data_IF_856783022740
#
_entry.id   IF_856783022740
#
_cell.length_a   1.000
_cell.length_b   1.000
_cell.length_c   1.000
_cell.angle_alpha   90.00
_cell.angle_beta   90.00
_cell.angle_gamma   90.00
#
_symmetry.space_group_name_H-M   'P 1'
#
loop_
_entity.id
_entity.type
_entity.pdbx_description
1 polymer ?
#
# COMPACT_ATOMS: atom_id res chain seq x y z
N UNK A 1 25.91 41.37 4.26
CA UNK A 1 24.95 40.37 3.74
C UNK A 1 26.10 39.59 3.83
N UNK A 2 25.57 38.39 5.24
CA UNK A 2 26.85 37.30 5.04
C UNK A 2 25.84 36.24 6.14
N UNK A 3 25.01 35.44 4.90
CA UNK A 3 23.95 34.28 6.14
C UNK A 3 24.08 32.75 5.56
N UNK A 4 25.19 32.94 4.76
CA UNK A 4 25.15 31.08 4.12
C UNK A 4 25.53 30.75 4.69
N UNK A 5 26.52 30.15 5.96
CA UNK A 5 27.82 29.84 6.11
C UNK A 5 27.22 28.83 7.44
N UNK A 6 26.01 29.12 8.25
CA UNK A 6 25.52 27.80 9.10
C UNK A 6 24.84 27.03 9.06
N UNK A 7 24.47 26.48 7.71
CA UNK A 7 23.55 25.72 7.51
C UNK A 7 24.37 23.87 7.34
N UNK A 8 25.58 24.22 7.33
CA UNK A 8 25.79 23.24 6.73
C UNK A 8 27.16 22.42 8.42
N UNK A 9 26.79 22.97 9.48
CA UNK A 9 27.85 22.64 10.43
C UNK A 9 26.24 22.34 10.93
N UNK A 10 25.72 22.27 11.03
CA UNK A 10 24.68 21.66 12.01
C UNK A 10 24.48 20.04 11.51
N UNK A 11 24.58 19.54 9.88
CA UNK A 11 24.16 18.33 9.57
C UNK A 11 25.51 17.21 9.45
N UNK A 12 26.58 17.64 9.94
CA UNK A 12 28.24 17.41 9.93
C UNK A 12 27.90 16.19 11.66
N UNK A 13 26.88 16.52 13.24
CA UNK A 13 27.06 16.44 14.23
C UNK A 13 26.35 15.50 14.62
N UNK A 14 25.22 15.07 13.93
CA UNK A 14 24.24 14.05 13.96
C UNK A 14 24.93 12.90 13.60
N UNK A 15 25.77 12.33 13.01
CA UNK A 15 26.52 11.02 11.98
C UNK A 15 27.55 10.52 13.13
N UNK A 16 27.53 11.02 14.47
CA UNK A 16 28.97 10.47 15.75
C UNK A 16 27.73 9.65 16.65
N UNK A 17 26.46 9.68 16.80
CA UNK A 17 26.11 9.37 18.12
C UNK A 17 25.59 7.73 18.05
N UNK A 18 26.28 6.89 16.91
CA UNK A 18 26.05 5.16 17.20
C UNK A 18 26.84 4.99 16.80
N UNK A 19 27.79 4.36 17.89
CA UNK A 19 29.29 3.65 17.81
C UNK A 19 29.57 3.29 19.26
N UNK A 20 29.04 1.58 19.39
CA UNK A 20 29.43 1.26 20.45
C UNK A 20 28.69 0.57 21.19
N UNK A 21 27.76 -0.46 21.44
CA UNK A 21 27.01 -1.27 22.18
C UNK A 21 27.63 -2.34 22.14
N UNK A 22 28.90 -2.48 23.14
CA UNK A 22 29.22 -4.08 23.80
C UNK A 22 28.75 -4.93 23.49
N UNK A 23 27.83 -6.42 23.41
CA UNK A 23 27.53 -7.18 23.46
C UNK A 23 27.93 -7.87 24.38
N UNK A 24 28.00 -8.22 25.71
CA UNK A 24 28.87 -9.97 26.06
C UNK A 24 27.95 -11.03 25.95
N UNK A 25 29.24 -11.56 25.19
CA UNK A 25 29.24 -13.32 24.71
C UNK A 25 29.03 -13.76 25.54
N UNK A 26 28.63 -15.14 26.09
CA UNK A 26 28.60 -15.66 26.86
C UNK A 26 29.24 -16.82 26.56
N UNK A 27 29.92 -17.30 27.33
CA UNK A 27 31.56 -17.98 27.44
C UNK A 27 30.71 -19.53 27.09
N UNK A 28 31.23 -20.31 25.88
CA UNK A 28 31.38 -21.54 25.85
C UNK A 28 31.34 -22.63 26.88
N UNK A 29 31.46 -22.45 28.00
CA UNK A 29 31.55 -23.04 29.22
C UNK A 29 30.58 -23.72 29.73
N UNK A 30 29.02 -22.65 29.39
CA UNK A 30 28.08 -23.57 29.97
C UNK A 30 26.88 -24.38 28.89
N UNK A 31 27.75 -25.01 27.60
CA UNK A 31 27.40 -25.19 26.59
C UNK A 31 27.29 -27.17 26.66
N UNK A 32 28.20 -27.58 27.54
CA UNK A 32 28.51 -28.66 27.78
C UNK A 32 27.88 -29.66 28.74
N UNK A 33 26.85 -29.20 29.46
CA UNK A 33 26.46 -29.97 31.04
C UNK A 33 25.40 -30.93 30.82
N UNK A 34 24.13 -30.40 29.30
CA UNK A 34 23.13 -31.19 29.14
C UNK A 34 22.97 -32.16 28.35
N UNK A 35 24.21 -32.96 28.35
CA UNK A 35 24.48 -34.18 27.18
C UNK A 35 24.79 -35.44 27.68
N UNK A 36 24.28 -36.26 29.41
CA UNK A 36 24.62 -37.03 29.15
C UNK A 36 23.29 -37.29 30.60
N UNK A 37 22.47 -38.78 29.94
CA UNK A 37 22.41 -39.86 30.31
C UNK A 37 21.22 -40.24 29.70
N UNK A 38 21.36 -41.69 30.08
CA UNK A 38 19.87 -42.66 29.22
C UNK A 38 19.00 -42.66 30.65
N UNK A 39 18.03 -42.75 30.09
CA UNK A 39 17.42 -44.30 30.31
C UNK A 39 15.70 -44.27 30.25
N UNK A 40 15.66 -45.67 29.66
CA UNK A 40 14.44 -45.98 28.96
C UNK A 40 13.01 -46.10 29.67
N UNK A 41 12.23 -45.37 29.27
CA UNK A 41 10.62 -45.80 29.15
C UNK A 41 10.02 -45.76 28.50
N UNK A 42 9.56 -46.23 27.00
CA UNK A 42 8.17 -46.22 26.24
C UNK A 42 6.95 -46.17 27.76
N UNK A 43 6.35 -45.17 27.83
CA UNK A 43 5.02 -45.90 28.56
C UNK A 43 3.76 -45.19 27.22
N UNK A 44 3.27 -46.03 26.32
CA UNK A 44 2.32 -46.16 25.17
C UNK A 44 1.10 -45.50 26.03
N UNK A 45 1.25 -44.08 25.92
CA UNK A 45 -0.03 -43.87 26.67
C UNK A 45 -1.02 -42.66 25.68
N UNK A 46 -2.14 -43.63 25.30
CA UNK A 46 -3.10 -43.56 24.39
C UNK A 46 -3.58 -41.59 24.84
N UNK A 47 -2.92 -41.21 24.22
CA UNK A 47 -3.51 -39.87 23.66
C UNK A 47 -4.04 -39.50 22.55
N UNK A 48 -4.91 -40.44 22.46
CA UNK A 48 -6.37 -39.80 21.17
C UNK A 48 -5.97 -38.47 20.93
N UNK A 49 -5.19 -37.83 19.96
CA UNK A 49 -5.24 -36.78 19.74
C UNK A 49 -6.11 -36.72 18.05
N UNK A 50 -6.85 -35.90 18.29
CA UNK A 50 -7.85 -35.67 17.49
C UNK A 50 -7.67 -35.41 16.11
N UNK A 51 -7.33 -36.26 15.18
CA UNK A 51 -7.10 -36.24 14.22
C UNK A 51 -7.40 -34.78 13.00
N UNK A 52 -6.45 -34.16 13.24
CA UNK A 52 -6.78 -32.92 12.22
C UNK A 52 -7.19 -33.55 10.57
N UNK A 53 -8.53 -33.33 10.57
CA UNK A 53 -9.32 -33.60 9.35
C UNK A 53 -8.30 -32.57 8.29
N UNK A 54 -7.83 -33.50 7.50
CA UNK A 54 -6.86 -32.82 6.00
C UNK A 54 -8.17 -32.15 5.49
N UNK A 55 -7.93 -31.02 5.63
CA UNK A 55 -8.92 -30.04 4.38
C UNK A 55 -8.50 -30.22 3.13
N UNK A 56 -9.65 -30.73 2.44
CA UNK A 56 -8.88 -30.76 0.82
C UNK A 56 -7.68 -29.64 0.59
N UNK A 57 -6.70 -29.83 0.00
CA UNK A 57 -6.40 -28.62 -0.21
C UNK A 57 -6.85 -27.82 -1.49
N UNK A 58 -7.54 -26.74 -1.15
CA UNK A 58 -7.74 -25.82 -1.63
C UNK A 58 -7.25 -25.37 -2.82
N UNK A 59 -7.41 -25.82 -4.29
CA UNK A 59 -6.63 -25.87 -5.51
C UNK A 59 -5.88 -24.41 -5.79
N UNK A 60 -6.18 -23.48 -5.04
CA UNK A 60 -5.75 -22.28 -5.02
C UNK A 60 -4.13 -22.03 -4.24
N UNK A 61 -3.22 -22.95 -4.50
CA UNK A 61 -1.55 -22.53 -3.86
C UNK A 61 -1.11 -21.16 -3.60
N UNK A 62 -1.57 -20.28 -4.68
CA UNK A 62 -0.55 -19.08 -5.12
C UNK A 62 -1.72 -18.16 -4.30
N UNK A 63 -1.12 -17.55 -2.93
CA UNK A 63 -1.32 -16.37 -2.25
C UNK A 63 -1.49 -14.95 -2.43
N UNK A 64 -2.22 -14.94 -3.43
CA UNK A 64 -2.22 -13.29 -3.67
C UNK A 64 -2.88 -12.26 -2.25
N UNK A 65 -1.76 -11.90 -1.75
CA UNK A 65 -2.47 -11.03 -0.27
C UNK A 65 -2.37 -9.87 -0.91
N UNK A 66 -3.96 -9.48 -1.20
CA UNK A 66 -4.67 -8.01 -1.61
C UNK A 66 -5.64 -8.02 -0.72
N UNK A 67 -5.94 -6.92 0.31
CA UNK A 67 -6.52 -6.77 0.91
C UNK A 67 -7.82 -6.06 0.30
N UNK A 68 -9.25 -6.31 0.86
CA UNK A 68 -10.85 -5.90 0.25
C UNK A 68 -10.90 -4.03 0.18
N UNK A 69 -10.16 -3.78 1.20
CA UNK A 69 -10.11 -1.95 1.63
C UNK A 69 -8.72 -1.84 1.61
N UNK A 70 -9.35 -0.11 1.01
CA UNK A 70 -7.95 0.69 0.92
C UNK A 70 -7.51 1.21 2.66
N UNK A 71 -6.26 1.36 2.94
CA UNK A 71 -5.85 1.94 3.75
C UNK A 71 -5.85 3.88 4.08
N UNK A 72 -5.86 3.93 5.31
CA UNK A 72 -5.94 5.60 5.27
C UNK A 72 -4.93 6.32 4.43
N UNK A 73 -3.71 6.09 4.35
CA UNK A 73 -2.47 6.56 3.55
C UNK A 73 -2.55 6.23 1.84
N UNK A 74 -3.35 5.37 1.96
CA UNK A 74 -3.33 4.76 0.40
C UNK A 74 -4.60 5.85 0.11
N UNK A 75 -5.65 5.84 0.54
CA UNK A 75 -6.50 6.93 0.12
C UNK A 75 -6.22 8.45 0.31
N UNK A 76 -5.33 8.89 1.03
CA UNK A 76 -4.42 10.29 0.54
C UNK A 76 -3.77 10.41 -0.18
N UNK A 77 -3.20 9.01 -0.32
CA UNK A 77 -1.94 9.44 -1.89
C UNK A 77 -2.95 9.51 -3.07
N UNK A 78 -4.38 8.22 -3.15
CA UNK A 78 -5.11 8.86 -4.25
C UNK A 78 -5.78 10.20 -4.29
N UNK A 79 -6.38 10.36 -3.35
CA UNK A 79 -6.64 12.32 -3.58
C UNK A 79 -5.63 12.78 -4.17
N UNK A 80 -4.44 12.95 -3.54
CA UNK A 80 -3.15 13.80 -3.91
C UNK A 80 -3.25 12.90 -5.74
N UNK A 81 -3.48 12.28 -5.95
CA UNK A 81 -3.17 11.59 -7.64
C UNK A 81 -4.90 12.38 -8.10
N UNK A 82 -5.38 12.21 -7.97
CA UNK A 82 -6.86 12.64 -8.61
C UNK A 82 -6.36 14.36 -8.93
N UNK A 83 -5.95 15.09 -7.79
CA UNK A 83 -6.06 16.61 -7.25
C UNK A 83 -4.56 16.88 -8.27
N UNK A 84 -3.58 15.95 -8.54
CA UNK A 84 -2.64 16.42 -9.36
C UNK A 84 -2.84 16.49 -10.87
N UNK A 85 -3.63 15.26 -11.44
CA UNK A 85 -4.31 15.23 -12.48
C UNK A 85 -4.91 16.28 -12.91
N UNK A 86 -5.52 17.20 -12.29
CA UNK A 86 -6.83 18.04 -12.06
C UNK A 86 -6.22 19.36 -12.24
N UNK A 87 -4.82 19.65 -11.60
CA UNK A 87 -3.83 20.56 -11.69
C UNK A 87 -3.39 20.64 -12.96
N UNK A 88 -2.68 19.55 -13.59
CA UNK A 88 -2.41 19.40 -15.21
C UNK A 88 -3.40 19.98 -16.18
N UNK A 89 -4.49 19.58 -15.72
CA UNK A 89 -5.52 19.87 -17.01
C UNK A 89 -5.52 21.43 -16.70
N UNK A 90 -5.70 21.84 -15.47
CA UNK A 90 -5.73 23.16 -15.55
C UNK A 90 -4.88 24.18 -15.93
N UNK A 91 -3.65 23.78 -15.54
CA UNK A 91 -2.53 24.49 -16.17
C UNK A 91 -2.46 24.16 -17.91
N UNK A 92 -2.90 23.18 -18.66
CA UNK A 92 -3.03 22.77 -19.68
C UNK A 92 -4.50 23.68 -20.34
N UNK A 93 -5.05 23.96 -20.03
CA UNK A 93 -6.43 24.99 -20.63
C UNK A 93 -5.87 26.22 -20.69
N UNK A 94 -5.78 27.02 -18.87
CA UNK A 94 -5.22 28.38 -19.05
C UNK A 94 -3.81 28.52 -20.11
N UNK A 95 -2.97 27.57 -20.23
CA UNK A 95 -1.85 27.33 -21.05
C UNK A 95 -2.66 27.80 -22.86
N UNK A 96 -3.45 27.15 -23.35
CA UNK A 96 -4.22 27.05 -24.50
C UNK A 96 -5.02 28.21 -24.82
N UNK A 97 -5.96 28.53 -23.83
CA UNK A 97 -6.62 30.17 -23.43
C UNK A 97 -5.71 31.67 -24.05
N UNK A 98 -4.20 31.14 -23.28
CA UNK A 98 -3.52 32.77 -23.85
C UNK A 98 -3.00 32.18 -25.07
N UNK A 99 -2.93 31.55 -25.53
CA UNK A 99 -2.23 30.88 -27.27
C UNK A 99 -3.78 31.50 -27.95
N UNK A 100 -4.76 31.33 -27.71
CA UNK A 100 -5.98 31.68 -28.50
C UNK A 100 -6.21 30.10 -29.33
N UNK A 101 -5.48 29.07 -28.47
CA UNK A 101 -6.17 27.78 -29.41
C UNK A 101 -6.83 26.81 -28.17
N UNK A 102 -8.08 26.19 -28.79
CA UNK A 102 -8.39 25.28 -27.95
C UNK A 102 -8.34 23.60 -28.26
N UNK A 103 -8.68 22.75 -27.06
CA UNK A 103 -7.92 21.33 -27.44
C UNK A 103 -9.86 20.31 -27.28
N UNK A 104 -9.95 19.68 -28.92
CA UNK A 104 -11.33 18.64 -27.64
C UNK A 104 -10.81 17.48 -26.54
N UNK A 105 -9.74 17.04 -26.85
CA UNK A 105 -9.76 16.82 -25.60
C UNK A 105 -9.23 17.47 -23.86
N UNK A 106 -9.30 18.74 -23.95
CA UNK A 106 -9.43 19.00 -22.99
C UNK A 106 -11.09 19.70 -22.50
N UNK A 107 -11.68 20.04 -23.92
CA UNK A 107 -12.92 20.14 -23.75
C UNK A 107 -13.57 18.90 -23.37
N UNK A 108 -13.43 17.90 -23.88
CA UNK A 108 -14.26 16.54 -23.55
C UNK A 108 -13.85 16.27 -22.10
N UNK A 109 -13.02 16.65 -21.51
CA UNK A 109 -12.37 15.82 -20.19
C UNK A 109 -13.05 16.88 -19.35
N UNK A 110 -13.67 18.02 -19.62
CA UNK A 110 -14.68 19.05 -18.64
C UNK A 110 -15.66 18.77 -18.60
N UNK A 111 -16.39 18.38 -19.70
CA UNK A 111 -18.11 17.77 -20.06
C UNK A 111 -17.78 16.41 -18.96
N UNK A 112 -16.71 15.52 -18.82
CA UNK A 112 -17.21 14.41 -18.80
C UNK A 112 -16.96 13.52 -16.93
N UNK A 113 -15.54 14.29 -17.00
CA UNK A 113 -14.56 14.08 -15.73
C UNK A 113 -14.74 15.32 -14.60
N UNK A 114 -15.80 14.55 -13.40
CA UNK A 114 -15.78 15.59 -12.47
C UNK A 114 -14.59 15.71 -12.01
N UNK A 115 -14.38 16.63 -10.80
CA UNK A 115 -13.29 17.43 -9.95
C UNK A 115 -13.06 16.52 -9.02
N UNK A 116 -12.08 16.20 -8.34
CA UNK A 116 -11.24 15.45 -6.82
C UNK A 116 -12.85 16.08 -5.89
N UNK A 117 -13.20 17.14 -5.80
CA UNK A 117 -13.58 17.94 -4.84
C UNK A 117 -15.13 17.78 -4.47
N UNK A 118 -15.75 17.31 -6.00
CA UNK A 118 -17.15 16.92 -6.30
C UNK A 118 -17.48 15.25 -5.94
N UNK A 119 -16.49 14.99 -6.66
CA UNK A 119 -16.41 13.12 -6.31
C UNK A 119 -16.69 12.69 -4.84
N UNK A 120 -17.53 11.99 -5.13
CA UNK A 120 -18.16 10.97 -3.61
C UNK A 120 -17.13 10.16 -3.09
N UNK A 121 -16.98 9.94 -2.14
CA UNK A 121 -15.57 9.32 -1.27
C UNK A 121 -16.29 7.84 -2.15
N UNK A 122 -17.05 6.98 -1.81
CA UNK A 122 -17.58 5.81 -3.22
C UNK A 122 -16.83 5.95 -4.04
N UNK A 123 -16.77 6.48 -4.86
CA UNK A 123 -16.21 6.71 -6.42
C UNK A 123 -14.68 6.92 -6.46
N UNK A 124 -14.09 7.71 -5.65
CA UNK A 124 -12.83 7.89 -5.41
C UNK A 124 -11.57 6.51 -4.91
N UNK A 125 -13.02 5.40 -4.14
CA UNK A 125 -12.11 4.60 -3.56
C UNK A 125 -12.70 3.17 -4.19
N UNK A 126 -13.97 3.34 -5.07
CA UNK A 126 -14.46 2.09 -5.33
C UNK A 126 -14.69 2.26 -6.98
N UNK A 127 -14.68 1.15 -7.95
CA UNK A 127 -15.00 1.11 -9.10
C UNK A 127 -16.46 0.03 -9.34
N UNK A 128 -17.06 0.01 -10.29
CA UNK A 128 -18.23 -0.74 -10.77
C UNK A 128 -17.39 -2.08 -11.14
N UNK A 129 -18.10 -3.21 -10.59
CA UNK A 129 -17.30 -4.50 -11.39
C UNK A 129 -18.94 -5.33 -11.00
N UNK A 130 -19.51 -5.71 -12.67
CA UNK A 130 -20.03 -6.75 -12.44
C UNK A 130 -20.06 -8.01 -12.23
N UNK A 131 -19.06 -8.44 -11.49
CA UNK A 131 -18.55 -9.82 -11.19
C UNK A 131 -18.93 -9.64 -9.81
N UNK A 132 -19.13 -8.76 -8.85
CA UNK A 132 -19.09 -8.70 -7.93
C UNK A 132 -20.71 -8.43 -6.97
N UNK A 133 -20.96 -9.43 -5.99
CA UNK A 133 -22.35 -9.09 -5.59
C UNK A 133 -22.81 -7.55 -5.42
N UNK A 134 -22.00 -6.68 -4.76
CA UNK A 134 -22.25 -5.55 -4.58
C UNK A 134 -22.46 -4.33 -5.90
N UNK A 135 -21.75 -5.26 -7.05
CA UNK A 135 -21.26 -4.30 -8.20
C UNK A 135 -20.20 -3.27 -7.62
N UNK A 136 -19.44 -3.95 -6.78
CA UNK A 136 -18.44 -2.32 -6.18
C UNK A 136 -17.42 -3.12 -6.19
N UNK A 137 -15.66 -2.51 -6.29
CA UNK A 137 -14.55 -3.32 -6.44
C UNK A 137 -13.66 -2.33 -5.78
N UNK A 138 -12.62 -2.67 -4.48
CA UNK A 138 -11.87 -1.64 -4.50
C UNK A 138 -11.02 -1.22 -5.58
N UNK A 139 -11.16 0.32 -5.80
CA UNK A 139 -9.81 0.49 -6.99
C UNK A 139 -8.31 -0.27 -7.18
N UNK A 140 -7.99 -0.27 -6.10
CA UNK A 140 -6.95 -0.71 -6.06
C UNK A 140 -6.40 -2.01 -6.20
N UNK A 141 -7.13 -2.72 -6.66
CA UNK A 141 -7.77 -3.58 -7.85
C UNK A 141 -7.45 -3.55 -8.96
N UNK A 142 -8.09 -2.87 -9.84
CA UNK A 142 -7.43 -2.47 -11.13
C UNK A 142 -6.02 -2.61 -11.46
N UNK A 143 -5.49 -3.07 -12.61
CA UNK A 143 -4.34 -3.22 -13.00
C UNK A 143 -3.72 -1.72 -13.74
N UNK A 144 -2.90 -1.59 -13.01
CA UNK A 144 -2.18 -0.13 -13.18
C UNK A 144 -2.86 1.13 -12.24
N UNK A 145 -3.57 0.83 -11.30
CA UNK A 145 -4.81 1.76 -11.30
C UNK A 145 -4.19 3.07 -10.75
N UNK A 146 -2.60 3.37 -10.25
CA UNK A 146 -1.83 4.60 -9.97
C UNK A 146 -1.83 5.46 -11.13
N UNK A 147 -2.21 4.55 -12.38
CA UNK A 147 -1.54 5.58 -13.37
C UNK A 147 -2.95 5.95 -14.30
N UNK A 148 -3.96 4.93 -14.21
CA UNK A 148 -4.85 5.22 -14.51
C UNK A 148 -5.99 6.12 -14.18
N UNK A 149 -6.78 6.75 -15.26
CA UNK A 149 -7.65 7.52 -14.36
C UNK A 149 -8.95 7.36 -14.77
N UNK A 150 -9.68 6.68 -13.48
CA UNK A 150 -11.29 6.45 -13.39
C UNK A 150 -11.77 7.15 -12.31
N UNK A 151 -12.91 8.10 -13.01
CA UNK A 151 -13.50 8.35 -12.07
C UNK A 151 -15.23 8.25 -12.02
N UNK A 152 -15.80 8.27 -13.32
CA UNK A 152 -17.48 7.71 -13.28
C UNK A 152 -17.70 6.77 -13.58
N UNK A 153 -18.60 5.68 -13.26
CA UNK A 153 -19.11 4.59 -13.02
C UNK A 153 -20.31 4.88 -13.33
N UNK A 154 -20.76 3.81 -14.11
CA UNK A 154 -21.95 3.80 -14.97
C UNK A 154 -23.30 4.40 -13.62
N UNK A 155 -24.82 4.86 -13.74
CA UNK A 155 -25.46 5.38 -13.05
C UNK A 155 -26.30 4.50 -12.40
N UNK A 156 -27.04 4.21 -11.22
CA UNK A 156 -27.72 3.25 -10.75
C UNK A 156 -26.51 2.11 -10.00
N UNK A 157 -25.59 1.90 -9.92
CA UNK A 157 -24.42 1.16 -9.27
C UNK A 157 -23.35 1.51 -8.33
#
# INVERSE_FOLDING_TARGET
>A
MPEKENARTTYNNLRSKHRTSNIPTPSLALLKKLLTSADNKCRVSHCTLKMFKPTSPVMGGLLWKIPWRLSAPQKARQRKRLRAVDKVVDTVSGALERKGMTSKAVTRWFDEMPREEEMLPKDKYTIFDRKEKKYRKGIHKLPKWTRVSQRVNPPGF
#
